data_IF_271191974914
#
_entry.id   IF_271191974914
#
_cell.length_a   1.000
_cell.length_b   1.000
_cell.length_c   1.000
_cell.angle_alpha   90.00
_cell.angle_beta   90.00
_cell.angle_gamma   90.00
#
_symmetry.space_group_name_H-M   'P 1'
#
loop_
_entity.id
_entity.type
_entity.pdbx_description
1 polymer ?
#
# COMPACT_ATOMS: atom_id res chain seq x y z
N UNK A 1 38.40 77.62 -38.91
CA UNK A 1 37.03 76.78 -38.73
C UNK A 1 37.20 75.05 -38.28
N UNK A 2 36.75 74.99 -37.05
CA UNK A 2 36.93 73.77 -36.41
C UNK A 2 35.94 73.15 -36.57
N UNK A 3 36.01 71.82 -37.28
CA UNK A 3 34.47 71.25 -37.29
C UNK A 3 34.14 70.09 -35.82
N UNK A 4 34.01 70.85 -34.98
CA UNK A 4 32.84 69.53 -33.35
C UNK A 4 32.13 68.59 -34.27
N UNK A 5 33.15 67.19 -34.34
CA UNK A 5 32.04 66.05 -34.52
C UNK A 5 31.10 65.58 -32.75
N UNK A 6 29.93 65.41 -33.74
CA UNK A 6 29.44 65.12 -32.45
C UNK A 6 29.52 63.53 -31.79
N UNK A 7 29.38 63.48 -30.86
CA UNK A 7 29.51 62.04 -29.93
C UNK A 7 28.35 61.04 -30.47
N UNK A 8 29.16 59.98 -30.88
CA UNK A 8 28.23 58.41 -31.27
C UNK A 8 27.14 58.34 -30.39
N UNK A 9 25.76 57.99 -31.00
CA UNK A 9 24.61 57.70 -30.15
C UNK A 9 24.49 56.20 -29.31
N UNK A 10 23.48 56.04 -28.21
CA UNK A 10 24.08 55.08 -27.23
C UNK A 10 23.80 54.31 -28.42
N UNK A 11 24.33 53.03 -27.69
CA UNK A 11 23.89 51.48 -28.43
C UNK A 11 22.44 51.04 -27.57
N UNK A 12 21.64 50.80 -28.63
CA UNK A 12 20.75 50.27 -27.66
C UNK A 12 20.28 48.81 -27.67
N UNK A 13 19.37 48.73 -26.55
CA UNK A 13 19.60 47.64 -26.36
C UNK A 13 19.43 46.20 -26.51
N UNK A 14 21.07 45.15 -26.65
CA UNK A 14 21.37 44.53 -27.38
C UNK A 14 20.72 43.00 -26.69
N UNK A 15 19.54 42.94 -27.96
CA UNK A 15 18.66 41.23 -27.31
C UNK A 15 19.58 40.24 -26.52
N UNK A 16 19.22 39.37 -25.84
CA UNK A 16 20.11 38.15 -25.33
C UNK A 16 19.84 37.23 -26.30
N UNK A 17 21.37 36.87 -26.92
CA UNK A 17 21.92 35.67 -27.71
C UNK A 17 21.28 34.76 -26.57
N UNK A 18 20.20 33.94 -26.69
CA UNK A 18 19.64 32.65 -26.58
C UNK A 18 20.74 31.31 -26.97
N UNK A 19 21.77 31.54 -27.14
CA UNK A 19 22.49 30.65 -26.64
C UNK A 19 22.26 29.33 -26.49
N UNK A 20 21.82 28.26 -27.79
CA UNK A 20 21.71 26.90 -28.02
C UNK A 20 22.36 25.51 -27.28
N UNK A 21 21.56 24.98 -26.25
CA UNK A 21 22.56 24.00 -25.05
C UNK A 21 23.42 23.40 -25.98
N UNK A 22 24.55 23.33 -25.85
CA UNK A 22 25.14 22.36 -26.90
C UNK A 22 25.19 21.00 -26.45
N UNK A 23 24.93 20.11 -27.39
CA UNK A 23 24.24 18.72 -27.39
C UNK A 23 24.96 17.70 -26.03
N UNK A 24 26.03 18.11 -25.77
CA UNK A 24 26.55 17.79 -24.50
C UNK A 24 25.79 18.02 -23.44
N UNK A 25 25.40 19.32 -23.11
CA UNK A 25 24.49 19.26 -21.85
C UNK A 25 23.33 18.81 -22.16
N UNK A 26 23.24 18.38 -22.90
CA UNK A 26 21.82 17.32 -22.98
C UNK A 26 22.00 15.78 -22.86
N UNK A 27 23.06 15.09 -22.64
CA UNK A 27 23.49 14.05 -22.06
C UNK A 27 23.29 13.79 -20.74
N UNK A 28 24.00 14.61 -19.64
CA UNK A 28 24.12 15.30 -18.60
C UNK A 28 23.14 14.71 -18.14
N UNK A 29 22.09 14.92 -17.83
CA UNK A 29 20.87 14.16 -16.81
C UNK A 29 20.84 12.29 -17.02
N UNK A 30 21.33 11.95 -18.76
CA UNK A 30 21.07 10.67 -19.24
C UNK A 30 22.27 9.82 -17.87
N UNK A 31 23.24 10.48 -17.91
CA UNK A 31 24.23 10.00 -16.98
C UNK A 31 24.40 9.81 -15.69
N UNK A 32 23.50 10.82 -14.85
CA UNK A 32 23.28 11.01 -13.92
C UNK A 32 22.25 10.25 -13.17
N UNK A 33 21.55 9.69 -14.15
CA UNK A 33 20.58 8.91 -14.38
C UNK A 33 20.79 7.38 -14.47
N UNK A 34 21.95 6.84 -15.19
CA UNK A 34 22.77 5.79 -15.67
C UNK A 34 22.80 5.14 -14.43
N UNK A 35 23.43 4.93 -12.76
CA UNK A 35 23.74 4.04 -11.91
C UNK A 35 22.26 3.98 -11.77
N UNK A 36 21.27 4.93 -11.51
CA UNK A 36 20.24 4.38 -10.45
C UNK A 36 19.26 3.34 -12.10
N UNK A 37 19.02 4.03 -12.88
CA UNK A 37 18.35 2.70 -14.30
C UNK A 37 18.87 2.03 -14.20
N UNK A 38 20.69 1.32 -13.76
CA UNK A 38 21.15 0.08 -13.56
C UNK A 38 20.92 -0.74 -13.09
N UNK A 39 21.01 0.21 -12.05
CA UNK A 39 20.48 -0.19 -10.36
C UNK A 39 18.69 -1.45 -10.52
N UNK A 40 17.71 -0.47 -11.25
CA UNK A 40 16.76 -1.22 -11.24
C UNK A 40 16.54 -1.91 -12.47
N UNK A 41 17.22 -2.22 -13.33
CA UNK A 41 17.56 -3.05 -14.31
C UNK A 41 18.00 -4.81 -13.76
N UNK A 42 19.22 -4.29 -12.75
CA UNK A 42 19.70 -5.33 -13.28
C UNK A 42 18.75 -6.09 -11.40
N UNK A 43 18.23 -5.50 -10.37
CA UNK A 43 17.94 -5.85 -9.40
C UNK A 43 16.26 -5.97 -9.62
N UNK A 44 15.90 -5.60 -10.32
CA UNK A 44 13.92 -5.32 -10.64
C UNK A 44 13.76 -6.21 -11.84
N UNK A 45 14.26 -5.58 -12.94
CA UNK A 45 14.09 -5.72 -14.39
C UNK A 45 14.17 -7.54 -14.47
N UNK A 46 15.20 -7.63 -14.23
CA UNK A 46 15.89 -8.82 -14.70
C UNK A 46 15.42 -10.06 -13.56
N UNK A 47 15.12 -9.82 -12.54
CA UNK A 47 14.53 -10.96 -11.09
C UNK A 47 13.13 -11.26 -12.17
N UNK A 48 12.14 -10.12 -12.67
CA UNK A 48 10.97 -9.97 -12.87
C UNK A 48 11.10 -10.57 -14.55
N UNK A 49 11.79 -10.67 -15.32
CA UNK A 49 11.76 -11.59 -16.70
C UNK A 49 12.31 -12.87 -15.96
N UNK A 50 13.45 -13.27 -15.27
CA UNK A 50 13.24 -14.59 -15.06
C UNK A 50 11.98 -14.98 -14.40
N UNK A 51 11.50 -14.25 -13.43
CA UNK A 51 10.17 -14.96 -12.97
C UNK A 51 8.89 -15.17 -14.45
N UNK A 52 9.06 -14.37 -15.32
CA UNK A 52 8.02 -14.03 -16.48
C UNK A 52 8.27 -15.42 -17.25
N UNK A 53 9.55 -15.78 -17.56
CA UNK A 53 10.58 -17.14 -18.03
C UNK A 53 10.00 -18.37 -17.50
N UNK A 54 10.05 -18.01 -16.01
CA UNK A 54 9.44 -19.36 -15.20
C UNK A 54 8.32 -19.30 -15.42
N UNK A 55 7.28 -18.67 -15.45
CA UNK A 55 5.66 -18.79 -15.44
C UNK A 55 5.46 -19.54 -16.56
N UNK A 56 6.18 -19.89 -17.73
CA UNK A 56 5.28 -20.07 -18.80
C UNK A 56 6.60 -21.50 -19.22
N UNK A 57 7.17 -22.08 -18.14
CA UNK A 57 7.56 -23.43 -18.50
C UNK A 57 7.47 -24.54 -17.90
N UNK A 58 7.61 -26.11 -18.17
CA UNK A 58 6.78 -26.93 -17.96
C UNK A 58 8.42 -27.69 -17.08
N UNK A 59 7.99 -28.71 -16.45
CA UNK A 59 9.12 -29.59 -15.91
C UNK A 59 8.92 -29.71 -14.15
N UNK A 60 9.81 -30.38 -13.23
CA UNK A 60 10.03 -30.80 -12.22
C UNK A 60 11.08 -30.48 -11.71
N UNK A 61 11.53 -30.60 -10.43
CA UNK A 61 13.30 -30.86 -10.16
C UNK A 61 14.02 -32.17 -10.57
N UNK A 62 13.09 -32.99 -10.82
CA UNK A 62 13.98 -34.31 -10.92
C UNK A 62 14.21 -34.31 -12.84
N UNK A 63 13.46 -33.48 -13.01
CA UNK A 63 13.52 -33.57 -15.33
C UNK A 63 14.24 -32.39 -15.43
N UNK A 64 14.20 -31.64 -14.42
CA UNK A 64 14.82 -29.85 -14.74
C UNK A 64 13.16 -29.67 -15.47
N UNK A 65 13.48 -27.50 -15.72
CA UNK A 65 12.83 -27.21 -16.22
C UNK A 65 13.10 -26.31 -17.35
N UNK A 66 12.11 -26.58 -18.43
CA UNK A 66 12.23 -25.80 -19.95
C UNK A 66 11.18 -24.81 -20.24
N UNK A 67 11.91 -23.79 -20.85
CA UNK A 67 10.56 -23.00 -21.26
C UNK A 67 10.14 -23.96 -22.84
N UNK A 68 8.52 -24.02 -22.32
CA UNK A 68 7.78 -24.64 -23.59
C UNK A 68 6.80 -23.66 -23.63
N UNK A 69 6.77 -22.39 -23.47
CA UNK A 69 5.53 -21.13 -23.69
C UNK A 69 4.39 -21.94 -23.15
N UNK A 70 4.07 -22.84 -22.10
CA UNK A 70 2.86 -23.17 -21.28
C UNK A 70 1.86 -22.18 -21.12
N UNK A 71 0.80 -21.41 -21.68
CA UNK A 71 0.16 -20.85 -21.28
C UNK A 71 -0.93 -21.17 -20.08
N UNK A 72 -1.02 -22.64 -20.32
CA UNK A 72 -2.18 -23.34 -19.48
C UNK A 72 -2.26 -23.72 -18.32
N UNK A 73 -0.69 -23.33 -17.92
CA UNK A 73 -0.47 -23.20 -16.00
C UNK A 73 -1.07 -21.67 -15.57
N UNK A 74 -1.49 -20.52 -16.79
CA UNK A 74 -2.31 -19.56 -15.60
C UNK A 74 -3.91 -19.71 -15.71
N UNK A 75 -4.79 -20.30 -16.50
CA UNK A 75 -5.82 -20.64 -16.61
C UNK A 75 -6.05 -22.13 -15.55
N UNK A 76 -5.30 -23.13 -15.36
CA UNK A 76 -5.29 -24.19 -14.12
C UNK A 76 -4.94 -23.57 -13.17
N UNK A 77 -4.07 -22.40 -12.77
CA UNK A 77 -3.56 -21.85 -11.56
C UNK A 77 -4.84 -20.63 -11.28
N UNK A 78 -5.53 -20.13 -12.14
CA UNK A 78 -6.91 -19.70 -11.72
C UNK A 78 -7.86 -20.45 -11.25
N UNK A 79 -8.50 -21.51 -11.68
CA UNK A 79 -9.21 -22.41 -11.77
C UNK A 79 -9.10 -22.82 -10.33
N UNK A 80 -8.04 -23.25 -10.31
CA UNK A 80 -7.93 -24.25 -8.78
C UNK A 80 -7.51 -23.29 -7.52
N UNK A 81 -7.28 -21.90 -7.74
CA UNK A 81 -6.84 -20.79 -6.50
C UNK A 81 -7.85 -19.25 -6.47
N UNK A 82 -8.74 -19.79 -7.64
CA UNK A 82 -10.06 -18.39 -7.18
C UNK A 82 -10.03 -18.09 -6.11
N UNK A 83 -10.79 -19.22 -5.32
CA UNK A 83 -11.16 -18.99 -4.10
C UNK A 83 -10.37 -17.94 -3.01
N UNK A 84 -8.61 -18.49 -3.64
CA UNK A 84 -7.53 -17.79 -2.66
C UNK A 84 -7.40 -16.21 -3.07
N UNK A 85 -7.86 -15.91 -4.14
CA UNK A 85 -7.66 -14.68 -4.54
C UNK A 85 -8.76 -14.01 -4.09
N UNK A 86 -10.00 -14.27 -4.02
CA UNK A 86 -11.04 -13.86 -3.71
C UNK A 86 -11.01 -13.39 -2.14
N UNK A 87 -10.79 -14.63 -1.37
CA UNK A 87 -10.20 -14.21 0.19
C UNK A 87 -9.17 -13.13 0.32
N UNK A 88 -7.81 -13.53 -0.62
CA UNK A 88 -6.87 -11.99 -0.39
C UNK A 88 -7.85 -10.58 -0.84
N UNK A 89 -8.40 -10.78 -1.71
CA UNK A 89 -9.03 -9.10 -1.98
C UNK A 89 -9.73 -8.89 -0.89
N UNK A 90 -10.30 -9.90 -0.36
CA UNK A 90 -11.69 -9.43 0.54
C UNK A 90 -10.64 -9.32 1.99
N UNK A 91 -9.60 -9.90 2.48
CA UNK A 91 -9.59 -10.03 3.59
C UNK A 91 -8.33 -8.62 3.45
N UNK A 92 -7.70 -8.37 2.33
CA UNK A 92 -6.96 -7.21 2.38
C UNK A 92 -8.00 -5.70 2.47
N UNK A 93 -8.69 -5.58 1.55
CA UNK A 93 -9.76 -4.63 1.88
C UNK A 93 -10.50 -4.28 3.01
N UNK A 94 -10.84 -5.32 3.49
CA UNK A 94 -11.62 -5.33 4.96
C UNK A 94 -10.87 -4.85 6.00
N UNK A 95 -9.78 -5.31 5.80
CA UNK A 95 -8.11 -4.67 6.87
C UNK A 95 -7.93 -3.36 6.27
N UNK A 96 -8.04 -2.78 4.94
CA UNK A 96 -7.53 -1.34 4.56
C UNK A 96 -8.53 -0.14 4.35
N UNK A 97 -10.50 -0.86 5.01
CA UNK A 97 -11.14 -0.21 5.42
C UNK A 97 -11.24 -0.30 7.03
N UNK A 98 -10.73 -1.23 7.70
CA UNK A 98 -10.64 -1.10 9.41
C UNK A 98 -9.49 0.04 9.48
N UNK A 99 -8.54 -0.05 8.57
CA UNK A 99 -6.67 0.68 8.74
C UNK A 99 -7.60 2.19 8.56
N UNK A 100 -8.27 2.45 7.96
CA UNK A 100 -8.92 3.95 7.56
C UNK A 100 -9.73 4.36 8.98
N UNK A 101 -10.63 3.31 9.00
CA UNK A 101 -11.58 3.80 9.67
C UNK A 101 -10.94 3.94 11.59
N UNK A 102 -9.96 3.60 11.46
CA UNK A 102 -8.97 3.32 12.89
C UNK A 102 -8.24 4.84 13.10
N UNK A 103 -7.13 4.27 11.73
CA UNK A 103 -6.45 5.37 11.16
C UNK A 103 -6.66 6.87 11.13
N UNK A 104 -8.08 7.57 10.92
CA UNK A 104 -8.27 8.66 10.33
C UNK A 104 -8.60 9.10 11.60
N UNK A 105 -9.42 9.07 12.59
CA UNK A 105 -9.62 9.49 13.79
C UNK A 105 -8.44 9.56 14.30
N UNK A 106 -7.19 9.02 14.38
CA UNK A 106 -5.93 8.93 15.05
C UNK A 106 -5.33 9.91 14.28
N UNK A 107 -5.07 9.95 12.86
CA UNK A 107 -4.16 10.77 12.23
C UNK A 107 -4.75 12.31 12.68
N UNK A 108 -6.42 12.43 12.59
CA UNK A 108 -6.69 14.27 13.07
C UNK A 108 -6.43 14.31 14.13
N UNK A 109 -6.82 13.32 15.40
CA UNK A 109 -6.12 13.49 16.58
C UNK A 109 -4.77 14.19 16.76
N UNK A 110 -4.13 13.68 15.65
CA UNK A 110 -2.49 13.90 16.23
C UNK A 110 -1.94 15.20 15.07
N UNK A 111 -2.86 15.06 13.83
CA UNK A 111 -2.74 16.68 13.39
C UNK A 111 -3.73 17.55 14.26
N UNK A 112 -4.89 18.10 14.84
CA UNK A 112 -5.34 19.26 15.20
C UNK A 112 -5.44 19.28 16.86
N UNK A 113 -5.01 17.92 17.47
CA UNK A 113 -5.33 17.96 18.82
C UNK A 113 -4.28 17.65 19.53
N UNK A 114 -3.51 16.83 19.26
CA UNK A 114 -2.55 16.50 19.97
C UNK A 114 -1.22 17.47 20.31
N UNK A 115 -1.25 18.79 19.96
CA UNK A 115 -0.58 19.79 20.43
C UNK A 115 1.02 19.49 20.81
N UNK A 116 1.26 19.42 21.92
CA UNK A 116 2.75 19.05 22.20
C UNK A 116 3.23 17.95 22.58
N UNK A 117 2.27 16.92 22.31
CA UNK A 117 2.18 15.22 22.45
C UNK A 117 2.32 14.65 20.86
N UNK A 118 2.01 15.94 19.96
CA UNK A 118 2.31 15.07 18.56
C UNK A 118 3.59 13.91 18.33
N UNK A 119 4.17 14.57 18.71
CA UNK A 119 5.83 13.79 18.42
C UNK A 119 5.63 12.34 18.92
N UNK A 120 5.35 12.89 20.46
CA UNK A 120 5.39 11.16 20.76
C UNK A 120 4.18 10.44 20.57
N UNK A 121 2.91 10.73 20.06
CA UNK A 121 1.90 9.76 19.87
C UNK A 121 2.11 9.48 18.28
N UNK A 122 3.42 10.28 17.18
CA UNK A 122 3.80 9.42 15.91
C UNK A 122 4.93 8.60 16.25
N UNK A 123 5.78 8.78 17.58
CA UNK A 123 6.22 7.95 17.87
C UNK A 123 5.58 6.49 18.68
N UNK A 124 4.95 6.59 18.84
CA UNK A 124 4.19 5.44 19.36
C UNK A 124 3.62 4.71 18.61
N UNK A 125 2.59 5.34 17.38
CA UNK A 125 2.60 4.65 16.28
C UNK A 125 3.39 4.15 15.31
N UNK A 126 4.94 4.59 15.14
CA UNK A 126 5.78 3.92 14.40
C UNK A 126 6.33 2.83 15.01
N UNK A 127 6.67 3.27 16.66
CA UNK A 127 7.11 2.07 17.37
C UNK A 127 6.47 0.55 17.44
N UNK A 128 5.97 0.26 16.82
CA UNK A 128 5.92 -1.27 16.66
C UNK A 128 6.69 -1.42 15.86
N UNK A 129 7.10 -1.04 14.34
CA UNK A 129 7.85 -1.24 13.14
C UNK A 129 9.04 -1.49 13.95
N UNK A 130 9.60 -1.36 15.28
CA UNK A 130 11.26 -1.47 15.39
C UNK A 130 11.21 -2.78 15.73
N UNK A 131 9.93 -3.83 16.32
CA UNK A 131 9.92 -5.17 16.46
C UNK A 131 9.96 -6.14 14.91
N UNK A 132 10.25 -7.14 15.12
CA UNK A 132 10.05 -8.29 13.86
C UNK A 132 8.74 -8.00 13.66
N UNK A 133 8.13 -8.07 12.27
CA UNK A 133 6.82 -8.16 11.62
C UNK A 133 6.45 -10.40 12.79
N UNK A 134 7.06 -10.73 12.35
CA UNK A 134 6.61 -12.30 12.70
C UNK A 134 6.53 -12.39 14.21
N UNK A 135 7.51 -12.05 14.76
CA UNK A 135 7.19 -11.67 16.07
C UNK A 135 6.07 -10.72 16.94
N UNK A 136 5.52 -10.06 16.48
CA UNK A 136 4.32 -9.36 16.46
C UNK A 136 3.23 -10.15 15.76
N UNK A 137 3.14 -10.85 14.61
CA UNK A 137 2.28 -11.50 14.43
C UNK A 137 1.97 -13.25 15.77
N UNK A 138 2.77 -13.32 16.10
CA UNK A 138 3.33 -14.64 16.61
C UNK A 138 2.38 -14.19 18.15
N UNK A 139 2.96 -12.49 18.75
CA UNK A 139 2.04 -12.00 20.00
C UNK A 139 0.62 -11.84 19.98
N UNK A 140 -0.01 -11.89 18.48
CA UNK A 140 -1.38 -12.00 18.10
C UNK A 140 -1.87 -12.66 18.30
N UNK A 141 -1.14 -14.23 17.99
CA UNK A 141 -1.72 -15.53 17.90
C UNK A 141 -1.54 -15.88 19.32
N UNK A 142 -0.85 -15.40 20.41
CA UNK A 142 -1.30 -15.69 21.90
C UNK A 142 -2.25 -14.65 22.03
N UNK A 143 -2.51 -13.66 21.55
CA UNK A 143 -3.57 -12.96 22.35
C UNK A 143 -5.03 -13.58 21.87
N UNK A 144 -5.06 -14.17 20.86
CA UNK A 144 -6.37 -14.16 20.17
C UNK A 144 -6.52 -15.76 20.35
N UNK A 145 -5.39 -16.71 21.24
CA UNK A 145 -5.96 -18.34 21.49
C UNK A 145 -6.63 -18.08 22.31
N UNK A 146 -7.33 -18.92 22.47
CA UNK A 146 -8.17 -19.51 23.45
C UNK A 146 -8.25 -19.30 24.83
N UNK A 147 -9.73 -18.38 25.31
CA UNK A 147 -8.97 -18.20 26.63
C UNK A 147 -8.55 -17.25 26.93
N UNK A 148 -8.26 -16.07 25.56
CA UNK A 148 -7.19 -15.28 25.94
C UNK A 148 -8.15 -14.48 26.73
N UNK A 149 -7.25 -13.08 27.18
CA UNK A 149 -8.11 -12.06 27.82
C UNK A 149 -8.98 -11.34 26.91
N UNK A 150 -8.38 -10.85 25.54
CA UNK A 150 -9.16 -10.72 24.53
C UNK A 150 -10.43 -11.02 24.06
N UNK A 151 -10.44 -12.38 23.67
CA UNK A 151 -11.24 -13.46 23.46
C UNK A 151 -12.39 -13.27 24.46
N UNK A 152 -12.01 -13.65 25.76
CA UNK A 152 -13.26 -12.92 26.82
C UNK A 152 -13.65 -12.26 26.89
N UNK A 153 -13.17 -10.98 26.50
CA UNK A 153 -13.93 -9.12 26.72
C UNK A 153 -14.86 -9.53 25.33
N UNK A 154 -14.04 -10.09 24.15
CA UNK A 154 -14.98 -10.21 22.66
C UNK A 154 -16.44 -10.87 22.93
N UNK A 155 -16.23 -11.94 23.50
CA UNK A 155 -17.20 -12.58 23.96
C UNK A 155 -18.17 -11.65 25.07
N UNK A 156 -17.77 -11.02 25.82
CA UNK A 156 -19.12 -10.43 26.97
C UNK A 156 -19.17 -9.25 26.37
N UNK A 157 -18.53 -8.50 25.30
CA UNK A 157 -19.05 -7.68 24.68
C UNK A 157 -20.61 -7.99 23.59
N UNK A 158 -20.56 -9.33 23.08
CA UNK A 158 -21.29 -10.25 22.45
C UNK A 158 -20.93 -10.13 20.83
N UNK A 159 -19.48 -9.84 20.64
CA UNK A 159 -18.94 -9.73 19.46
C UNK A 159 -18.55 -10.55 18.71
N UNK A 160 -18.46 -11.80 18.98
CA UNK A 160 -18.23 -13.07 18.81
C UNK A 160 -19.48 -13.47 18.10
N UNK A 161 -20.79 -13.03 18.72
CA UNK A 161 -21.80 -13.44 18.44
C UNK A 161 -22.18 -13.22 17.04
N UNK A 162 -22.08 -11.36 16.90
CA UNK A 162 -21.85 -11.08 15.27
C UNK A 162 -21.23 -11.54 14.25
N UNK A 163 -19.76 -11.74 14.52
CA UNK A 163 -18.98 -11.97 13.60
C UNK A 163 -19.26 -13.75 13.15
N UNK A 164 -19.56 -14.37 14.13
CA UNK A 164 -20.17 -15.65 13.77
C UNK A 164 -21.41 -15.91 12.91
N UNK A 165 -22.40 -15.30 13.41
CA UNK A 165 -23.46 -14.87 12.34
C UNK A 165 -22.98 -14.79 10.71
N UNK A 166 -22.21 -14.03 10.38
CA UNK A 166 -21.40 -13.16 9.58
C UNK A 166 -20.39 -14.57 8.81
N UNK A 167 -20.22 -15.75 9.53
CA UNK A 167 -19.17 -16.77 9.27
C UNK A 167 -17.76 -16.44 9.65
N UNK A 168 -17.35 -15.30 10.26
CA UNK A 168 -16.03 -15.09 10.31
C UNK A 168 -15.43 -15.52 11.97
N UNK A 169 -16.21 -16.18 12.71
CA UNK A 169 -15.35 -16.64 14.25
C UNK A 169 -16.15 -17.97 14.15
N UNK A 170 -16.04 -19.23 14.80
CA UNK A 170 -16.17 -20.60 14.68
C UNK A 170 -16.50 -20.97 16.41
N UNK A 171 -17.94 -20.84 16.50
CA UNK A 171 -18.54 -21.37 17.84
C UNK A 171 -17.14 -20.78 19.42
N UNK A 172 -16.87 -19.33 18.99
CA UNK A 172 -16.74 -18.49 19.74
C UNK A 172 -14.73 -18.49 19.57
N UNK A 173 -14.47 -19.05 18.92
CA UNK A 173 -13.29 -18.56 18.44
C UNK A 173 -12.86 -18.06 17.94
N UNK A 174 -11.50 -17.31 18.41
CA UNK A 174 -10.75 -16.06 17.20
C UNK A 174 -10.19 -16.84 16.36
N UNK A 175 -9.30 -17.05 16.95
CA UNK A 175 -7.72 -17.37 16.28
C UNK A 175 -7.70 -18.85 15.51
N UNK A 176 -7.77 -18.94 14.12
CA UNK A 176 -7.81 -19.78 13.12
C UNK A 176 -8.66 -19.89 12.46
N UNK A 177 -9.46 -18.22 12.14
CA UNK A 177 -10.57 -17.59 11.74
C UNK A 177 -10.34 -16.51 10.76
N UNK A 178 -11.25 -15.97 9.97
CA UNK A 178 -11.09 -14.90 8.95
C UNK A 178 -10.67 -13.68 9.75
N UNK A 179 -11.31 -13.33 11.16
CA UNK A 179 -11.19 -12.63 12.09
C UNK A 179 -10.11 -12.32 12.28
N UNK A 180 -9.36 -13.39 12.77
CA UNK A 180 -7.99 -13.65 13.53
C UNK A 180 -7.04 -12.51 12.14
N UNK A 181 -7.33 -13.05 11.04
CA UNK A 181 -6.32 -12.76 9.57
C UNK A 181 -6.75 -11.63 9.36
N UNK A 182 -7.76 -10.56 8.98
CA UNK A 182 -8.01 -9.52 9.28
C UNK A 182 -7.74 -8.71 10.29
N UNK A 183 -7.42 -9.00 11.35
CA UNK A 183 -7.54 -8.10 12.34
C UNK A 183 -5.61 -8.13 12.73
N UNK A 184 -4.63 -9.40 12.41
CA UNK A 184 -3.33 -9.04 12.30
C UNK A 184 -2.95 -8.43 11.17
N UNK A 185 -3.60 -8.10 9.80
CA UNK A 185 -3.27 -7.26 8.66
C UNK A 185 -3.57 -5.59 9.15
N UNK A 186 -4.84 -5.85 9.26
CA UNK A 186 -5.16 -4.44 10.16
C UNK A 186 -4.31 -4.15 11.41
N UNK A 187 -3.53 -4.33 12.11
CA UNK A 187 -2.84 -3.99 13.01
C UNK A 187 -1.44 -3.88 12.49
N UNK A 188 -0.83 -5.22 11.64
CA UNK A 188 0.67 -4.67 10.99
C UNK A 188 0.36 -3.57 9.60
N UNK A 189 -0.38 -3.39 9.07
CA UNK A 189 -0.64 -2.49 7.85
C UNK A 189 -1.54 -1.05 8.62
N UNK A 190 -1.72 -0.59 9.98
CA UNK A 190 -2.22 0.18 10.29
C UNK A 190 -1.28 1.73 10.43
N UNK A 191 -0.24 1.57 10.24
CA UNK A 191 1.01 2.29 10.64
C UNK A 191 0.99 3.45 9.12
N UNK A 192 1.02 2.12 7.91
CA UNK A 192 0.98 2.62 6.46
C UNK A 192 -0.20 3.72 6.44
N UNK A 193 -1.72 3.39 6.80
CA UNK A 193 -2.75 4.32 6.44
C UNK A 193 -2.34 5.62 7.75
N UNK A 194 -1.80 5.81 8.98
CA UNK A 194 -1.84 6.79 9.38
C UNK A 194 -1.03 7.77 8.58
N UNK A 195 0.13 7.43 8.72
CA UNK A 195 1.20 7.97 8.53
C UNK A 195 0.78 8.83 6.90
N UNK A 196 0.31 8.31 5.65
CA UNK A 196 0.31 9.63 4.61
C UNK A 196 -1.33 10.23 5.27
N UNK A 197 -2.31 10.00 5.70
CA UNK A 197 -3.15 10.86 6.50
C UNK A 197 -2.67 11.70 7.35
N UNK A 198 -1.95 11.33 8.05
CA UNK A 198 -1.07 12.83 9.02
C UNK A 198 -0.40 13.47 8.33
N UNK A 199 0.07 13.39 7.14
CA UNK A 199 0.86 14.36 6.22
C UNK A 199 0.23 14.95 5.86
N UNK A 200 -0.74 14.42 5.44
CA UNK A 200 -1.94 15.38 4.05
C UNK A 200 -2.82 16.17 5.58
N UNK A 201 -2.75 15.89 6.24
CA UNK A 201 -4.36 16.62 7.00
C UNK A 201 -3.61 17.49 7.96
N UNK A 202 -1.88 17.21 7.95
CA UNK A 202 -0.73 18.12 8.80
C UNK A 202 -0.83 19.53 8.08
N UNK A 203 -1.29 19.16 6.45
CA UNK A 203 -1.18 20.53 5.28
C UNK A 203 -2.06 21.30 4.95
N UNK A 204 -2.98 21.02 5.96
CA UNK A 204 -4.58 21.56 5.81
C UNK A 204 -4.21 22.75 6.98
N UNK A 205 -4.11 24.25 5.86
CA UNK A 205 -4.13 25.70 6.76
C UNK A 205 -5.48 26.03 7.57
N UNK A 206 -4.87 26.18 8.37
CA UNK A 206 -5.95 26.57 9.39
C UNK A 206 -7.06 27.06 9.52
N UNK A 207 -6.41 28.42 8.86
CA UNK A 207 -7.04 29.50 8.38
C UNK A 207 -8.39 29.05 7.91
N UNK A 208 -8.41 27.62 6.96
CA UNK A 208 -9.82 27.01 6.14
C UNK A 208 -10.96 27.06 7.61
N UNK A 209 -10.41 26.34 8.72
CA UNK A 209 -11.67 26.21 9.79
C UNK A 209 -11.92 27.06 10.09
N UNK A 210 -10.76 28.30 10.73
CA UNK A 210 -11.62 29.83 10.88
C UNK A 210 -12.56 30.20 10.19
N UNK A 211 -11.99 30.31 8.15
CA UNK A 211 -12.87 31.14 7.96
C UNK A 211 -14.47 30.15 7.25
N UNK A 212 -14.46 28.36 7.60
CA UNK A 212 -15.86 27.91 7.84
C UNK A 212 -16.60 28.63 8.96
N UNK A 213 -16.13 28.55 10.34
CA UNK A 213 -16.43 29.21 11.79
C UNK A 213 -17.24 30.09 10.96
N UNK A 214 -16.41 31.58 10.49
CA UNK A 214 -17.57 32.64 10.08
C UNK A 214 -18.37 32.74 9.10
N UNK A 215 -18.17 31.53 8.53
CA UNK A 215 -19.98 31.39 7.58
C UNK A 215 -20.79 30.56 8.44
N UNK A 216 -20.43 30.37 9.68
CA UNK A 216 -21.50 29.98 10.81
C UNK A 216 -21.80 28.30 10.14
N UNK A 217 -20.24 27.53 10.26
CA UNK A 217 -20.23 26.14 9.91
C UNK A 217 -20.33 25.24 10.99
N UNK A 218 -21.17 24.16 11.44
CA UNK A 218 -21.07 23.26 12.18
C UNK A 218 -19.57 22.58 12.19
N UNK A 219 -19.25 21.81 13.13
CA UNK A 219 -17.35 21.12 13.05
C UNK A 219 -17.69 20.20 11.99
N UNK A 220 -19.27 19.23 11.86
CA UNK A 220 -19.59 17.77 10.73
C UNK A 220 -19.24 18.84 9.69
N UNK A 221 -19.91 20.12 9.48
CA UNK A 221 -20.01 20.93 8.09
C UNK A 221 -18.40 20.78 7.52
N UNK A 222 -17.83 21.38 8.58
CA UNK A 222 -16.31 22.10 8.36
C UNK A 222 -15.54 20.63 7.88
N UNK A 223 -15.95 19.31 8.85
CA UNK A 223 -14.90 18.21 8.45
C UNK A 223 -15.17 17.92 6.88
N UNK A 224 -17.07 17.62 6.83
CA UNK A 224 -17.00 16.90 5.51
C UNK A 224 -16.82 18.09 4.39
N UNK A 225 -16.93 18.68 4.19
CA UNK A 225 -16.80 20.22 3.36
C UNK A 225 -15.42 20.35 3.00
N UNK A 226 -14.55 20.28 3.59
CA UNK A 226 -12.92 21.24 4.07
C UNK A 226 -11.95 20.29 4.27
N UNK A 227 -12.10 19.71 5.29
CA UNK A 227 -11.09 18.87 5.86
C UNK A 227 -10.97 17.44 5.43
N UNK A 228 -12.28 16.88 5.07
CA UNK A 228 -12.23 15.24 4.29
C UNK A 228 -11.83 15.47 2.93
N UNK A 229 -12.43 16.34 1.76
CA UNK A 229 -11.84 16.10 0.31
C UNK A 229 -10.37 17.29 0.46
N UNK A 230 -10.02 17.61 1.55
CA UNK A 230 -8.65 18.34 1.59
C UNK A 230 -7.56 16.77 1.95
N UNK A 231 -7.75 16.42 2.38
CA UNK A 231 -6.92 15.12 3.54
C UNK A 231 -7.29 13.72 1.83
N UNK A 232 -8.12 13.54 0.70
CA UNK A 232 -7.83 12.60 -0.17
C UNK A 232 -6.73 12.45 -0.75
N UNK A 233 -5.82 12.82 -0.97
CA UNK A 233 -4.84 12.31 -1.41
C UNK A 233 -4.08 11.95 0.10
N UNK A 234 -3.72 11.72 1.25
CA UNK A 234 -3.61 11.13 2.26
C UNK A 234 -4.33 9.61 2.19
N UNK A 235 -5.87 9.84 2.04
CA UNK A 235 -6.67 8.47 2.27
C UNK A 235 -6.43 7.27 0.92
N UNK A 236 -6.09 8.00 -0.30
CA UNK A 236 -5.44 7.49 -1.29
C UNK A 236 -4.02 7.01 -1.17
N UNK A 237 -3.06 7.72 -0.86
CA UNK A 237 -2.22 6.87 -0.81
C UNK A 237 -2.17 6.56 0.48
N UNK A 238 -2.82 6.15 1.43
CA UNK A 238 -2.77 5.26 2.61
C UNK A 238 -3.80 4.17 2.54
N UNK A 239 -4.50 4.02 1.73
CA UNK A 239 -5.35 3.42 1.08
C UNK A 239 -4.38 2.18 0.65
N UNK A 240 -3.16 2.69 -0.74
CA UNK A 240 -2.86 2.09 -1.83
C UNK A 240 -1.28 1.46 -1.07
N UNK A 241 -0.95 1.90 0.24
CA UNK A 241 0.37 1.10 1.08
C UNK A 241 -0.10 0.44 1.87
N UNK A 242 -1.41 0.67 2.31
CA UNK A 242 -2.04 -0.83 3.16
C UNK A 242 -2.62 -2.10 2.36
N UNK A 243 -3.40 -1.52 1.45
CA UNK A 243 -3.82 -2.44 0.67
C UNK A 243 -3.20 -3.32 -0.30
N UNK A 244 -2.11 -2.64 -1.01
CA UNK A 244 -1.07 -3.79 -2.18
C UNK A 244 -0.45 -4.77 -1.05
N UNK A 245 0.67 -4.18 -0.14
CA UNK A 245 0.95 -5.27 0.54
C UNK A 245 0.16 -6.17 1.11
N UNK A 246 -0.89 -5.83 1.63
CA UNK A 246 -1.95 -6.47 2.73
C UNK A 246 -2.48 -7.99 1.36
N UNK A 247 -2.87 -7.49 0.34
CA UNK A 247 -3.20 -8.37 -0.41
C UNK A 247 -2.24 -9.64 -0.83
N UNK A 248 -1.01 -9.17 -0.33
CA UNK A 248 -0.14 -10.38 -1.15
C UNK A 248 0.79 -11.44 0.61
N UNK A 249 0.14 -10.84 1.57
CA UNK A 249 0.34 -11.06 2.78
C UNK A 249 0.26 -12.86 2.97
N UNK A 250 1.13 -13.45 3.13
CA UNK A 250 1.05 -14.88 3.93
C UNK A 250 1.44 -15.10 5.14
N UNK A 251 2.07 -14.36 5.78
CA UNK A 251 2.84 -14.54 6.71
C UNK A 251 1.18 -14.59 7.99
N UNK A 252 0.27 -13.47 8.23
CA UNK A 252 -1.03 -13.34 8.72
C UNK A 252 -1.89 -14.57 8.78
N UNK A 253 -2.12 -14.59 7.53
CA UNK A 253 -2.40 -16.19 7.09
C UNK A 253 -2.20 -17.57 7.05
N UNK A 254 -0.61 -17.06 7.44
CA UNK A 254 -0.13 -19.20 8.04
C UNK A 254 0.11 -18.64 9.22
N UNK A 255 -0.13 -18.04 10.08
CA UNK A 255 0.15 -17.88 11.62
C UNK A 255 -1.31 -17.71 12.39
N UNK A 256 -1.85 -16.83 11.80
CA UNK A 256 -3.47 -16.89 12.33
C UNK A 256 -4.56 -17.29 11.80
N UNK A 257 -4.64 -17.78 10.54
CA UNK A 257 -5.27 -18.39 10.14
C UNK A 257 -5.42 -19.79 9.71
N UNK A 258 -6.19 -20.69 9.16
CA UNK A 258 -6.21 -21.90 8.77
C UNK A 258 -6.14 -22.88 7.59
N UNK A 259 -6.58 -23.80 7.16
CA UNK A 259 -6.53 -24.24 5.90
C UNK A 259 -7.27 -23.48 4.93
N UNK A 260 -8.62 -23.22 5.72
CA UNK A 260 -9.57 -22.41 4.96
C UNK A 260 -9.36 -21.53 4.42
N UNK A 261 -8.54 -20.91 5.54
CA UNK A 261 -8.76 -19.22 5.41
C UNK A 261 -7.54 -18.65 4.78
N UNK A 262 -6.93 -19.72 4.10
CA UNK A 262 -5.46 -19.32 3.05
C UNK A 262 -5.52 -18.49 1.96
N UNK A 263 -4.94 -17.15 2.27
CA UNK A 263 -4.77 -16.34 1.09
C UNK A 263 -3.53 -16.71 -0.26
N UNK A 264 -4.14 -16.19 -1.24
CA UNK A 264 -3.34 -16.48 -2.22
C UNK A 264 -1.58 -16.66 -2.22
N UNK A 265 -1.07 -15.46 -1.14
CA UNK A 265 0.31 -15.21 -1.04
C UNK A 265 0.61 -16.52 -0.39
N UNK A 266 -0.07 -17.31 1.05
CA UNK A 266 0.57 -18.66 1.27
C UNK A 266 0.48 -19.37 0.22
N UNK A 267 -0.77 -19.48 -0.49
CA UNK A 267 -0.28 -20.92 -1.90
C UNK A 267 0.77 -20.76 -2.60
N UNK A 268 1.42 -19.49 -2.86
CA UNK A 268 2.58 -18.94 -3.45
C UNK A 268 3.64 -19.50 -2.97
N UNK A 269 3.85 -18.87 -1.75
CA UNK A 269 4.71 -19.90 -0.59
C UNK A 269 4.61 -20.94 -0.68
N UNK A 270 3.88 -21.60 -0.17
CA UNK A 270 3.60 -23.03 -0.31
C UNK A 270 3.93 -23.55 -1.65
N UNK A 271 3.76 -23.03 -2.98
CA UNK A 271 4.46 -23.71 -4.19
C UNK A 271 5.74 -23.67 -4.40
N UNK A 272 6.37 -22.64 -4.22
CA UNK A 272 7.50 -22.05 -4.11
C UNK A 272 8.41 -22.60 -3.29
N UNK A 273 8.18 -22.83 -1.90
CA UNK A 273 9.35 -23.82 -1.02
C UNK A 273 8.84 -24.81 -0.55
N UNK A 274 7.39 -25.47 -0.61
CA UNK A 274 7.24 -26.54 0.22
C UNK A 274 7.00 -27.82 -1.46
N UNK A 275 6.07 -27.23 -2.32
CA UNK A 275 5.53 -28.49 -3.41
C UNK A 275 7.06 -28.06 -4.70
N UNK A 276 7.75 -27.03 -4.52
CA UNK A 276 8.73 -26.75 -5.34
C UNK A 276 8.27 -26.38 -6.79
N UNK A 277 7.21 -26.38 -7.09
CA UNK A 277 6.20 -26.17 -8.31
C UNK A 277 6.28 -24.73 -9.28
N UNK A 278 7.83 -24.25 -9.14
CA UNK A 278 8.42 -22.82 -9.74
C UNK A 278 7.11 -22.12 -10.49
N UNK A 279 6.64 -23.11 -11.61
CA UNK A 279 5.98 -22.45 -13.11
C UNK A 279 4.65 -22.17 -12.67
N UNK A 280 3.60 -22.83 -11.29
CA UNK A 280 2.74 -22.27 -10.67
C UNK A 280 2.99 -21.41 -9.78
N UNK A 281 4.04 -20.71 -9.11
CA UNK A 281 4.24 -19.75 -8.18
C UNK A 281 4.13 -18.89 -8.64
N UNK A 282 4.92 -18.92 -9.74
CA UNK A 282 5.53 -17.72 -10.72
C UNK A 282 4.04 -16.84 -11.78
N UNK A 283 3.59 -17.74 -12.40
CA UNK A 283 1.83 -17.60 -12.59
C UNK A 283 1.21 -16.93 -11.90
N UNK A 284 0.99 -17.78 -10.20
CA UNK A 284 -0.16 -17.43 -9.63
C UNK A 284 0.01 -15.68 -9.20
N UNK A 285 2.27 -15.51 -8.74
CA UNK A 285 2.11 -14.23 -8.60
C UNK A 285 2.08 -12.76 -9.49
N UNK A 286 2.23 -13.49 -11.21
CA UNK A 286 1.82 -12.37 -12.28
C UNK A 286 0.05 -12.27 -12.09
N UNK A 287 -0.42 -13.60 -11.34
CA UNK A 287 -1.87 -13.35 -12.06
C UNK A 287 -2.81 -12.18 -10.84
N UNK A 288 -1.93 -12.69 -9.31
CA UNK A 288 -2.26 -11.36 -8.16
C UNK A 288 -1.58 -9.81 -8.65
N UNK A 289 -0.21 -9.89 -9.16
CA UNK A 289 0.22 -8.53 -9.97
C UNK A 289 -0.84 -8.28 -10.91
N UNK A 290 -1.04 -8.55 -11.80
CA UNK A 290 -2.32 -8.19 -12.67
C UNK A 290 -3.44 -7.91 -11.78
N UNK A 291 -3.89 -8.29 -11.03
CA UNK A 291 -5.26 -7.95 -10.67
C UNK A 291 -5.08 -6.77 -9.47
N UNK A 292 -4.43 -7.10 -8.74
CA UNK A 292 -3.82 -5.33 -7.87
C UNK A 292 -3.70 -3.99 -8.65
N UNK A 293 -2.66 -4.39 -9.59
CA UNK A 293 -2.43 -3.61 -10.26
C UNK A 293 -3.82 -2.45 -11.00
N UNK A 294 -4.63 -3.64 -11.48
CA UNK A 294 -6.35 -3.04 -11.90
C UNK A 294 -7.06 -2.92 -11.19
N UNK A 295 -6.96 -3.33 -9.86
CA UNK A 295 -7.69 -2.72 -9.18
C UNK A 295 -7.19 -1.60 -8.53
N UNK A 296 -5.72 -1.57 -8.00
CA UNK A 296 -5.28 0.58 -7.81
C UNK A 296 -5.74 0.95 -8.91
N UNK A 297 -5.48 0.88 -10.15
CA UNK A 297 -5.80 1.59 -11.65
C UNK A 297 -7.35 1.96 -11.88
N UNK A 298 -8.05 1.57 -11.16
CA UNK A 298 -9.71 1.37 -11.13
C UNK A 298 -9.56 2.61 -9.84
N UNK A 299 -9.07 2.11 -9.21
CA UNK A 299 -9.22 3.09 -7.37
C UNK A 299 -8.71 4.69 -7.62
N UNK A 300 -7.32 4.81 -8.41
CA UNK A 300 -6.89 5.80 -8.79
C UNK A 300 -7.56 6.76 -9.79
N UNK A 301 -8.55 6.35 -10.85
CA UNK A 301 -8.79 6.65 -11.62
C UNK A 301 -10.17 7.51 -11.39
N UNK A 302 -10.61 6.50 -10.28
CA UNK A 302 -12.07 6.49 -9.64
C UNK A 302 -12.12 7.46 -8.43
N UNK A 303 -10.64 8.25 -7.74
CA UNK A 303 -10.68 8.87 -6.70
C UNK A 303 -10.41 10.58 -6.96
N UNK A 304 -10.45 10.38 -8.62
CA UNK A 304 -9.99 11.78 -9.24
C UNK A 304 -8.94 12.44 -8.97
N UNK A 305 -8.05 11.91 -8.17
CA UNK A 305 -6.89 12.34 -8.35
C UNK A 305 -5.48 12.91 -9.54
N UNK A 306 -6.22 13.62 -10.31
CA UNK A 306 -5.44 14.03 -11.78
C UNK A 306 -4.57 15.02 -10.72
N UNK A 307 -4.58 15.41 -9.81
CA UNK A 307 -3.41 16.70 -9.27
C UNK A 307 -2.25 15.99 -8.51
N UNK A 308 -1.79 14.33 -8.59
CA UNK A 308 -1.10 13.78 -7.86
C UNK A 308 0.20 13.58 -8.71
N UNK A 309 0.21 13.80 -9.63
CA UNK A 309 1.09 13.63 -10.81
C UNK A 309 2.22 15.18 -11.04
#
# INVERSE_FOLDING_TARGET
>A
MSATEAPPAPAGPQEPVLRKPSTRKRLVPYWLLLPGILWLLVFFALPLVYQASTSVQTGSLEQGFEVTWHFQTYVDALREYYPQFIRSLLYAGTATILCLLLGYPLAYLIAFKAGRWRNLVLVLVIAPFFTSFLIRTLAWKTILADGGAVVDVLNTLHVLDVTSWLGWTESGRVLATPMAVVCGLTYNFLPFMILPLYTSLERIDGRLHEAAGDLYATPATTFRKVTFPLSMPGVVSGTLLTFIPASGDYVNAELLGSTDTKMVGSVIQSQFLRVLDYPTAAALSFILMAIVLLAVTVYIRRSGTEDLV
#
